data_IF_191247758647
#
_entry.id   IF_191247758647
#
_cell.length_a   1.000
_cell.length_b   1.000
_cell.length_c   1.000
_cell.angle_alpha   90.00
_cell.angle_beta   90.00
_cell.angle_gamma   90.00
#
_symmetry.space_group_name_H-M   'P 1'
#
loop_
_entity.id
_entity.type
_entity.pdbx_description
1 polymer ?
#
# COMPACT_ATOMS: atom_id res chain seq x y z
N UNK A 1 -15.55 -3.22 21.28
CA UNK A 1 -16.75 -4.31 20.86
C UNK A 1 -17.97 -3.67 20.69
N UNK A 2 -18.89 -3.91 19.57
CA UNK A 2 -20.04 -3.39 19.55
C UNK A 2 -20.73 -4.09 21.02
N UNK A 3 -21.90 -3.15 21.09
CA UNK A 3 -22.50 -3.02 22.40
C UNK A 3 -23.61 -4.12 22.44
N UNK A 4 -24.48 -5.26 23.11
CA UNK A 4 -25.02 -6.08 22.88
C UNK A 4 -26.22 -6.16 21.99
N UNK A 5 -26.62 -4.30 22.04
CA UNK A 5 -28.19 -4.03 21.27
C UNK A 5 -27.42 -3.59 20.25
N UNK A 6 -26.33 -3.43 19.75
CA UNK A 6 -25.81 -3.15 18.31
C UNK A 6 -25.72 -4.55 17.46
N UNK A 7 -25.32 -5.28 18.49
CA UNK A 7 -24.81 -6.75 17.35
C UNK A 7 -26.02 -7.56 16.65
N UNK A 8 -27.29 -7.67 16.99
CA UNK A 8 -28.56 -8.00 16.45
C UNK A 8 -28.75 -7.38 14.99
N UNK A 9 -28.98 -5.63 15.46
CA UNK A 9 -29.23 -4.94 14.81
C UNK A 9 -27.94 -5.21 13.53
N UNK A 10 -26.52 -4.75 13.31
CA UNK A 10 -25.62 -4.69 12.51
C UNK A 10 -26.01 -6.25 11.82
N UNK A 11 -26.41 -7.40 12.85
CA UNK A 11 -26.26 -8.64 11.99
C UNK A 11 -27.12 -8.79 10.65
N UNK A 12 -28.42 -7.96 11.14
CA UNK A 12 -29.66 -8.56 10.34
C UNK A 12 -29.76 -7.08 9.26
N UNK A 13 -29.05 -6.01 9.37
CA UNK A 13 -28.72 -4.95 8.43
C UNK A 13 -27.74 -4.90 7.78
N UNK A 14 -26.52 -5.61 8.06
CA UNK A 14 -25.11 -6.29 7.23
C UNK A 14 -25.78 -6.85 5.88
N UNK A 15 -26.65 -7.63 5.42
CA UNK A 15 -26.77 -7.71 3.76
C UNK A 15 -27.50 -6.48 3.33
N UNK A 16 -28.56 -6.04 3.70
CA UNK A 16 -28.95 -4.78 2.91
C UNK A 16 -27.83 -3.78 2.62
N UNK A 17 -27.39 -3.22 4.06
CA UNK A 17 -26.45 -2.15 3.91
C UNK A 17 -25.30 -2.38 2.43
N UNK A 18 -24.79 -4.34 2.82
CA UNK A 18 -23.55 -4.39 1.55
C UNK A 18 -24.26 -4.65 0.37
N UNK A 19 -25.54 -4.29 -0.17
CA UNK A 19 -25.64 -4.82 -1.13
C UNK A 19 -25.90 -3.34 -1.71
N UNK A 20 -26.32 -2.20 -0.49
CA UNK A 20 -26.12 -1.26 -1.03
C UNK A 20 -24.63 -0.32 -1.15
N UNK A 21 -23.80 -0.64 -0.77
CA UNK A 21 -22.33 0.09 -0.26
C UNK A 21 -22.24 0.89 -1.94
N UNK A 22 -21.98 -0.01 -2.79
CA UNK A 22 -21.51 0.86 -3.75
C UNK A 22 -22.35 2.53 -4.44
N UNK A 23 -23.37 2.34 -4.30
CA UNK A 23 -24.57 3.47 -3.98
C UNK A 23 -23.56 4.50 -3.03
N UNK A 24 -23.90 4.03 -1.67
CA UNK A 24 -23.84 4.48 -0.57
C UNK A 24 -22.18 5.27 -0.33
N UNK A 25 -21.36 4.85 -0.92
CA UNK A 25 -20.13 5.22 -1.65
C UNK A 25 -19.74 6.25 -2.71
N UNK A 26 -20.21 6.21 -3.64
CA UNK A 26 -20.88 6.81 -4.55
C UNK A 26 -21.43 8.36 -3.91
N UNK A 27 -22.37 8.35 -3.72
CA UNK A 27 -23.02 9.41 -2.63
C UNK A 27 -22.37 10.18 -2.07
N UNK A 28 -21.75 9.13 -1.34
CA UNK A 28 -20.51 9.62 0.15
C UNK A 28 -19.42 10.61 -0.32
N UNK A 29 -18.39 10.48 -1.42
CA UNK A 29 -17.56 11.09 -2.22
C UNK A 29 -18.35 12.00 -3.03
N UNK A 30 -19.40 12.23 -3.81
CA UNK A 30 -20.02 12.86 -4.49
C UNK A 30 -20.25 14.30 -3.24
N UNK A 31 -21.23 14.19 -1.96
CA UNK A 31 -21.37 14.72 -0.84
C UNK A 31 -19.76 15.38 -0.63
N UNK A 32 -19.13 14.58 0.09
CA UNK A 32 -17.74 15.21 0.43
C UNK A 32 -17.58 16.12 -0.49
N UNK A 33 -16.91 15.59 -1.82
CA UNK A 33 -16.05 17.02 -2.52
C UNK A 33 -16.88 17.97 -3.36
N UNK A 34 -18.38 18.06 -3.20
CA UNK A 34 -19.12 19.06 -2.89
C UNK A 34 -19.04 19.85 -2.07
N UNK A 35 -18.96 19.57 -0.98
CA UNK A 35 -18.45 20.37 0.17
C UNK A 35 -17.24 20.83 0.52
N UNK A 36 -16.08 19.87 0.18
CA UNK A 36 -15.27 19.92 0.13
C UNK A 36 -14.04 19.32 -0.98
N UNK A 37 -14.28 20.91 -1.68
CA UNK A 37 -13.55 20.47 -3.49
C UNK A 37 -11.84 20.00 -3.28
N UNK A 38 -11.22 20.98 -2.18
CA UNK A 38 -10.14 20.64 -1.89
C UNK A 38 -9.04 19.48 -1.28
N UNK A 39 -10.15 18.56 -0.90
CA UNK A 39 -9.83 17.12 -1.11
C UNK A 39 -9.69 16.28 -1.92
N UNK A 40 -10.59 16.22 -2.79
CA UNK A 40 -10.15 16.10 -4.31
C UNK A 40 -9.14 16.59 -4.61
N UNK A 41 -8.40 18.04 -4.85
CA UNK A 41 -7.40 18.70 -5.61
C UNK A 41 -6.47 18.16 -4.74
N UNK A 42 -6.06 18.24 -3.46
CA UNK A 42 -4.84 18.25 -2.18
C UNK A 42 -4.16 17.02 -1.99
N UNK A 43 -5.47 15.34 -1.46
CA UNK A 43 -5.45 14.32 -0.56
C UNK A 43 -5.68 13.57 -1.40
N UNK A 44 -7.01 13.16 -2.11
CA UNK A 44 -7.60 11.94 -2.76
C UNK A 44 -6.72 11.89 -3.91
N UNK A 45 -6.59 11.11 -4.44
CA UNK A 45 -6.26 10.82 -6.14
C UNK A 45 -7.20 10.62 -6.93
N UNK A 46 -7.01 11.47 -7.64
CA UNK A 46 -7.84 11.68 -8.76
C UNK A 46 -8.54 10.37 -9.68
N UNK A 47 -7.51 9.88 -10.12
CA UNK A 47 -7.65 8.63 -10.84
C UNK A 47 -8.13 7.52 -10.06
N UNK A 48 -8.27 7.46 -9.17
CA UNK A 48 -8.51 6.35 -8.04
C UNK A 48 -10.33 6.73 -7.70
N UNK A 49 -10.42 7.60 -7.98
CA UNK A 49 -11.99 8.95 -7.97
C UNK A 49 -12.71 8.45 -9.08
N UNK A 50 -11.76 8.98 -10.33
CA UNK A 50 -12.50 8.26 -11.79
C UNK A 50 -12.62 6.91 -12.20
N UNK A 51 -11.79 6.41 -12.26
CA UNK A 51 -12.10 4.65 -12.44
C UNK A 51 -12.99 4.12 -11.27
N UNK A 52 -13.59 4.75 -10.17
CA UNK A 52 -14.30 3.93 -9.15
C UNK A 52 -13.83 3.11 -8.11
N UNK A 53 -12.09 2.75 -8.03
CA UNK A 53 -11.39 2.01 -7.22
C UNK A 53 -11.48 2.25 -5.85
N UNK A 54 -10.82 3.91 -5.17
CA UNK A 54 -11.46 4.32 -3.96
C UNK A 54 -12.69 3.73 -3.59
N UNK A 55 -13.60 3.71 -4.29
CA UNK A 55 -15.35 3.46 -4.29
C UNK A 55 -15.17 2.09 -3.46
N UNK A 56 -14.98 1.18 -4.59
CA UNK A 56 -14.82 0.07 -3.82
C UNK A 56 -13.78 -0.20 -2.74
N UNK A 57 -12.94 0.26 -3.10
CA UNK A 57 -11.69 -0.40 -1.33
C UNK A 57 -12.53 0.44 -0.49
N UNK A 58 -13.26 1.71 -0.27
CA UNK A 58 -13.74 2.12 0.88
C UNK A 58 -15.08 1.05 1.37
N UNK A 59 -15.41 0.82 0.30
CA UNK A 59 -17.15 -0.38 0.50
C UNK A 59 -16.48 -1.89 1.12
N UNK A 60 -15.46 -2.46 0.37
CA UNK A 60 -14.87 -3.06 0.95
C UNK A 60 -14.40 -3.29 2.28
N UNK A 61 -13.79 -1.89 2.66
CA UNK A 61 -13.45 -2.04 4.18
C UNK A 61 -14.26 -1.98 5.19
N UNK A 62 -15.20 -1.26 5.20
CA UNK A 62 -16.45 -0.91 5.49
C UNK A 62 -16.73 -2.37 6.31
N UNK A 63 -17.65 -3.40 4.69
CA UNK A 63 -18.05 -5.02 4.71
C UNK A 63 -16.78 -5.31 5.44
N UNK A 64 -15.72 -5.55 5.63
CA UNK A 64 -14.87 -6.63 6.15
C UNK A 64 -14.85 -6.25 8.03
N UNK A 65 -14.65 -4.70 7.94
CA UNK A 65 -14.45 -4.24 9.49
C UNK A 65 -16.16 -4.97 10.19
N UNK A 66 -17.07 -4.82 9.57
CA UNK A 66 -18.42 -5.17 10.27
C UNK A 66 -18.58 -6.84 9.97
N UNK A 67 -17.95 -7.49 9.50
CA UNK A 67 -18.22 -9.00 9.56
C UNK A 67 -17.19 -9.22 10.70
N UNK A 68 -15.85 -8.35 10.93
CA UNK A 68 -14.89 -9.01 11.69
C UNK A 68 -15.02 -8.66 12.68
N UNK A 69 -15.72 -7.26 13.66
CA UNK A 69 -16.50 -7.14 14.52
C UNK A 69 -17.78 -8.18 14.93
N UNK A 70 -18.61 -9.13 14.19
CA UNK A 70 -19.63 -9.74 14.62
C UNK A 70 -18.94 -11.40 14.28
N UNK A 71 -18.32 -11.84 13.82
CA UNK A 71 -17.39 -12.88 14.11
C UNK A 71 -16.39 -13.09 15.06
N UNK A 72 -15.60 -12.44 15.30
CA UNK A 72 -14.60 -11.88 16.42
C UNK A 72 -14.45 -11.08 17.38
N UNK A 73 -15.54 -11.06 18.25
CA UNK A 73 -15.90 -9.67 18.78
C UNK A 73 -14.94 -9.45 19.93
N UNK A 74 -13.95 -10.48 20.55
CA UNK A 74 -12.99 -10.03 21.42
C UNK A 74 -11.63 -9.61 20.83
N UNK A 75 -11.56 -9.59 19.39
CA UNK A 75 -10.70 -9.65 18.98
C UNK A 75 -10.46 -8.09 18.26
N UNK A 76 -9.28 -7.02 18.32
CA UNK A 76 -9.33 -5.53 17.65
C UNK A 76 -8.83 -6.05 15.79
N UNK A 77 -9.60 -6.22 14.38
CA UNK A 77 -8.77 -6.58 13.62
C UNK A 77 -7.78 -5.51 13.46
N UNK A 78 -6.94 -4.97 14.00
CA UNK A 78 -5.48 -4.42 14.12
C UNK A 78 -4.75 -4.78 12.69
N UNK A 79 -4.98 -6.16 12.36
CA UNK A 79 -3.82 -6.61 10.79
C UNK A 79 -4.83 -5.98 9.84
N UNK A 80 -6.33 -5.91 9.56
CA UNK A 80 -7.03 -5.69 8.53
C UNK A 80 -6.92 -3.85 8.67
N UNK A 81 -6.57 -3.18 9.97
CA UNK A 81 -6.37 -1.96 10.02
C UNK A 81 -5.11 -1.32 9.78
N UNK A 82 -4.24 -2.10 9.58
CA UNK A 82 -2.66 -1.51 9.95
C UNK A 82 -2.44 -0.73 8.31
N UNK A 83 -2.58 -1.60 6.81
CA UNK A 83 -2.54 -1.18 6.04
C UNK A 83 -3.46 0.55 5.59
N UNK A 84 -4.42 0.92 5.78
CA UNK A 84 -5.43 1.63 6.11
C UNK A 84 -4.75 2.69 6.78
N UNK A 85 -4.34 2.25 8.38
CA UNK A 85 -3.79 3.15 9.25
C UNK A 85 -2.23 3.90 8.43
N UNK A 86 -1.67 2.93 7.94
CA UNK A 86 -0.11 3.78 7.43
C UNK A 86 0.04 4.23 6.29
N UNK A 87 -1.61 4.31 5.46
CA UNK A 87 -2.02 5.11 4.33
C UNK A 87 -2.25 6.40 4.88
N UNK A 88 -3.26 6.70 5.62
CA UNK A 88 -3.98 7.60 6.17
C UNK A 88 -2.19 8.55 6.97
N UNK A 89 -1.72 7.70 7.66
CA UNK A 89 -0.97 8.29 8.43
C UNK A 89 0.52 9.21 7.26
N UNK A 90 0.56 8.16 6.21
CA UNK A 90 1.44 8.61 4.91
C UNK A 90 1.40 9.81 4.38
N UNK A 91 -0.39 10.21 4.42
CA UNK A 91 -0.79 11.78 3.81
C UNK A 91 -1.14 12.26 5.38
N UNK A 92 -1.10 12.43 6.43
CA UNK A 92 -1.23 13.40 7.51
C UNK A 92 -2.61 13.20 7.65
N UNK A 93 -3.36 12.52 7.70
CA UNK A 93 -5.07 12.38 8.08
C UNK A 93 -4.78 12.60 9.75
N UNK A 94 -5.42 13.64 10.22
CA UNK A 94 -6.06 13.59 11.39
C UNK A 94 -7.42 13.30 11.90
N UNK A 95 -7.29 13.04 13.24
CA UNK A 95 -8.84 12.67 13.87
C UNK A 95 -9.41 13.63 13.66
N UNK A 96 -9.98 15.13 12.94
CA UNK A 96 -10.90 15.88 13.14
C UNK A 96 -11.44 15.21 11.62
N UNK A 97 -10.54 14.84 10.95
CA UNK A 97 -10.82 14.53 9.06
C UNK A 97 -12.41 13.19 9.94
N UNK A 98 -11.69 12.52 10.53
CA UNK A 98 -13.22 11.49 10.68
C UNK A 98 -14.54 11.85 10.91
N UNK A 99 -14.45 13.04 11.82
CA UNK A 99 -15.90 13.68 11.49
C UNK A 99 -16.55 14.09 10.49
N UNK A 100 -15.51 14.95 9.38
CA UNK A 100 -16.31 15.23 8.14
C UNK A 100 -16.62 13.83 7.29
N UNK A 101 -15.76 12.71 7.31
CA UNK A 101 -15.83 11.49 6.76
C UNK A 101 -17.43 11.08 7.49
N UNK A 102 -17.33 10.83 8.48
CA UNK A 102 -18.86 10.26 9.42
C UNK A 102 -20.45 11.47 9.09
N UNK A 103 -20.32 12.71 8.94
CA UNK A 103 -20.79 13.30 8.50
C UNK A 103 -22.06 13.10 7.34
N UNK A 104 -20.64 13.17 5.70
CA UNK A 104 -21.27 12.81 4.33
C UNK A 104 -21.60 11.55 4.53
N UNK A 105 -20.85 10.83 4.98
CA UNK A 105 -21.47 9.00 4.85
C UNK A 105 -22.57 8.56 5.63
N UNK A 106 -22.68 9.25 7.13
CA UNK A 106 -24.18 9.04 7.20
C UNK A 106 -24.97 9.62 6.27
N UNK A 107 -25.29 10.68 6.46
CA UNK A 107 -25.83 11.39 5.18
C UNK A 107 -26.10 10.65 3.97
N UNK A 108 -25.15 10.24 3.31
CA UNK A 108 -25.20 9.02 1.90
C UNK A 108 -25.69 8.00 2.62
N UNK A 109 -25.82 6.92 3.59
CA UNK A 109 -26.48 6.12 3.88
C UNK A 109 -28.16 6.27 4.42
N UNK A 110 -28.52 7.69 5.06
CA UNK A 110 -30.02 7.97 5.11
C UNK A 110 -30.28 8.01 3.83
N UNK A 111 -29.82 8.61 2.60
CA UNK A 111 -30.47 9.38 1.38
C UNK A 111 -30.72 8.09 0.65
N UNK A 112 -29.81 6.90 0.82
CA UNK A 112 -29.81 5.86 0.08
C UNK A 112 -30.57 4.36 0.42
N UNK A 113 -30.97 4.25 2.00
CA UNK A 113 -31.43 3.20 2.58
C UNK A 113 -32.98 4.35 3.05
N UNK A 114 -32.99 5.19 3.07
CA UNK A 114 -34.38 5.72 3.38
C UNK A 114 -34.48 5.14 4.50
N UNK A 115 -36.06 5.10 4.09
CA UNK A 115 -36.91 4.54 5.71
C UNK A 115 -36.56 2.91 6.42
N UNK A 116 -35.52 2.69 5.88
CA UNK A 116 -35.04 1.33 6.92
C UNK A 116 -33.74 1.90 7.56
N UNK A 117 -33.55 3.21 7.28
CA UNK A 117 -32.30 3.51 8.49
C UNK A 117 -33.50 4.27 9.62
N UNK A 118 -33.81 3.04 10.71
CA UNK A 118 -34.41 3.51 11.84
C UNK A 118 -33.68 4.32 12.91
N UNK A 119 -33.84 4.83 13.90
CA UNK A 119 -33.02 5.09 15.20
C UNK A 119 -32.17 4.14 15.84
N UNK A 120 -32.77 3.20 15.65
CA UNK A 120 -32.08 1.84 15.98
C UNK A 120 -31.00 1.69 15.04
N UNK A 121 -31.03 1.53 13.54
CA UNK A 121 -30.53 0.96 12.81
C UNK A 121 -28.98 2.49 12.48
N UNK A 122 -29.54 3.27 12.87
CA UNK A 122 -28.68 4.64 12.44
C UNK A 122 -27.57 4.52 14.21
N UNK A 123 -27.75 4.45 15.21
CA UNK A 123 -27.07 4.38 16.25
C UNK A 123 -26.24 2.96 16.03
N UNK A 124 -26.31 1.92 15.69
CA UNK A 124 -26.12 0.87 15.72
C UNK A 124 -24.70 0.71 14.41
N UNK A 125 -24.77 1.56 13.57
CA UNK A 125 -24.42 1.65 12.61
C UNK A 125 -22.84 2.89 12.76
N UNK A 126 -23.82 3.69 13.27
CA UNK A 126 -22.54 5.19 14.15
C UNK A 126 -21.69 3.99 15.08
N UNK A 127 -22.32 3.46 16.15
CA UNK A 127 -21.05 2.78 17.15
C UNK A 127 -20.18 1.75 16.09
N UNK A 128 -20.61 1.00 15.30
CA UNK A 128 -19.81 0.49 13.92
C UNK A 128 -18.45 1.08 13.42
N UNK A 129 -19.46 2.75 12.84
CA UNK A 129 -18.54 3.94 12.58
C UNK A 129 -17.30 4.37 13.52
N UNK A 130 -17.80 4.48 14.74
CA UNK A 130 -16.83 5.15 15.67
C UNK A 130 -15.38 4.11 16.34
N UNK A 131 -16.24 2.64 15.82
CA UNK A 131 -15.01 1.74 16.92
C UNK A 131 -14.42 1.97 15.68
N UNK A 132 -14.29 1.79 14.16
CA UNK A 132 -13.61 1.78 13.14
C UNK A 132 -12.22 3.08 13.22
N UNK A 133 -13.38 4.41 13.40
CA UNK A 133 -12.46 5.43 13.56
C UNK A 133 -11.83 5.78 14.75
N UNK A 134 -12.45 5.47 16.37
CA UNK A 134 -10.96 5.15 16.71
C UNK A 134 -9.92 4.34 17.02
N UNK A 135 -10.13 2.61 16.30
CA UNK A 135 -9.14 2.14 16.56
C UNK A 135 -8.20 3.05 15.27
N UNK A 136 -8.32 3.29 13.90
CA UNK A 136 -7.51 3.58 12.70
C UNK A 136 -6.52 5.26 13.51
N UNK A 137 -7.51 6.25 14.45
CA UNK A 137 -6.98 7.06 15.04
C UNK A 137 -5.83 6.93 15.81
N UNK A 138 -6.17 5.62 16.79
CA UNK A 138 -5.31 5.40 18.05
C UNK A 138 -3.85 4.67 17.24
N UNK A 139 -4.15 3.78 16.12
CA UNK A 139 -2.86 3.34 15.33
C UNK A 139 -2.22 4.32 14.39
N UNK A 140 -2.88 5.40 13.77
CA UNK A 140 -1.88 5.93 13.38
C UNK A 140 -1.22 7.56 14.30
N UNK A 141 -2.04 7.62 15.41
CA UNK A 141 -1.16 8.48 16.49
C UNK A 141 0.26 7.99 17.28
N UNK A 142 -0.03 6.62 16.81
CA UNK A 142 1.00 5.90 17.47
C UNK A 142 2.11 5.72 16.16
N UNK A 143 1.54 5.47 14.92
CA UNK A 143 2.37 5.96 13.91
C UNK A 143 3.54 7.00 13.57
N UNK A 144 2.75 8.27 14.51
CA UNK A 144 3.36 9.64 14.20
C UNK A 144 4.43 9.64 15.73
N UNK A 145 3.91 8.89 16.76
CA UNK A 145 4.71 9.12 17.43
C UNK A 145 6.27 8.21 17.11
N UNK A 146 6.01 7.28 16.82
CA UNK A 146 7.19 6.54 16.42
C UNK A 146 8.07 7.07 15.26
N UNK A 147 7.51 7.93 13.94
CA UNK A 147 8.30 8.77 13.70
C UNK A 147 8.70 9.70 14.01
N UNK A 148 8.60 9.97 14.79
CA UNK A 148 8.33 11.35 15.34
C UNK A 148 8.46 12.47 15.08
N UNK A 149 7.00 12.12 14.42
CA UNK A 149 6.42 13.97 13.69
C UNK A 149 4.91 13.81 15.05
N UNK A 150 4.56 15.27 14.90
CA UNK A 150 3.27 15.85 14.88
C UNK A 150 2.13 15.26 14.35
N UNK A 151 0.58 15.21 15.06
CA UNK A 151 0.16 14.55 14.25
C UNK A 151 -0.35 15.26 12.82
N UNK A 152 -0.74 14.70 12.03
CA UNK A 152 -0.68 15.28 10.43
C UNK A 152 0.57 15.94 10.05
N UNK A 153 1.49 16.47 10.83
CA UNK A 153 2.84 16.88 10.04
C UNK A 153 3.67 16.01 9.85
N UNK A 154 3.63 15.24 8.50
CA UNK A 154 4.70 14.38 8.19
C UNK A 154 5.66 14.38 6.93
N UNK A 155 5.20 16.04 6.36
CA UNK A 155 5.60 16.58 5.24
C UNK A 155 7.20 17.19 5.89
N UNK A 156 7.93 17.00 4.50
CA UNK A 156 9.50 17.35 4.72
C UNK A 156 10.11 17.61 2.96
N UNK A 157 10.84 18.85 2.94
CA UNK A 157 11.38 18.81 1.51
C UNK A 157 12.96 17.96 1.53
N UNK A 158 12.85 17.29 0.32
CA UNK A 158 13.85 16.37 0.10
C UNK A 158 14.69 16.89 -1.29
N UNK A 159 15.93 16.71 -1.41
CA UNK A 159 16.39 17.27 -2.86
C UNK A 159 17.00 16.01 -3.94
N UNK A 160 16.32 15.14 -4.74
CA UNK A 160 16.88 14.92 -5.65
C UNK A 160 18.90 14.99 -6.29
N UNK A 161 19.06 14.34 -5.09
CA UNK A 161 20.41 14.67 -5.78
C UNK A 161 20.96 13.62 -6.80
N UNK A 162 20.40 12.94 -7.48
CA UNK A 162 20.71 12.12 -8.54
C UNK A 162 19.36 11.38 -9.19
N UNK A 163 19.92 11.38 -10.42
CA UNK A 163 18.30 10.65 -11.54
C UNK A 163 19.07 9.79 -12.15
N UNK A 164 18.56 8.20 -12.13
CA UNK A 164 18.90 7.21 -13.45
C UNK A 164 17.55 6.93 -13.98
N UNK A 165 17.90 6.78 -15.14
CA UNK A 165 17.26 5.74 -16.15
C UNK A 165 17.38 4.45 -15.76
N UNK A 166 16.17 3.57 -15.22
CA UNK A 166 16.43 2.31 -14.93
C UNK A 166 15.88 1.44 -16.45
N UNK A 167 14.46 1.56 -16.79
CA UNK A 167 14.41 1.26 -18.32
C UNK A 167 13.63 2.87 -18.75
N UNK A 168 13.06 2.43 -19.76
CA UNK A 168 12.46 3.44 -20.95
C UNK A 168 11.49 3.75 -20.42
N UNK A 169 10.50 2.74 -19.46
CA UNK A 169 9.48 3.68 -18.87
C UNK A 169 9.41 4.05 -17.01
N UNK A 170 10.60 3.51 -16.47
CA UNK A 170 11.20 3.87 -15.16
C UNK A 170 12.26 4.21 -14.57
N UNK A 171 12.01 5.54 -13.75
CA UNK A 171 13.24 6.25 -13.18
C UNK A 171 13.57 6.15 -12.04
N UNK A 172 14.76 6.01 -11.18
CA UNK A 172 15.66 6.36 -9.86
C UNK A 172 16.03 7.34 -9.11
N UNK A 173 14.91 7.90 -8.46
CA UNK A 173 15.42 9.54 -7.50
C UNK A 173 16.15 8.98 -6.32
N UNK A 174 17.32 9.62 -6.51
CA UNK A 174 18.21 9.27 -5.13
C UNK A 174 17.76 10.34 -4.54
N UNK A 175 17.68 10.69 -3.40
CA UNK A 175 16.68 11.64 -2.60
C UNK A 175 18.07 11.77 -1.22
N UNK A 176 18.05 13.15 -0.57
CA UNK A 176 18.84 14.02 0.71
C UNK A 176 18.12 14.86 0.68
N UNK A 177 18.27 15.11 2.15
CA UNK A 177 18.06 16.37 2.92
C UNK A 177 18.55 17.29 2.35
N UNK A 178 18.06 18.33 2.23
CA UNK A 178 18.53 19.58 1.23
C UNK A 178 19.58 20.52 2.21
N UNK A 179 19.64 20.41 3.49
CA UNK A 179 20.35 20.77 4.45
C UNK A 179 22.04 19.89 4.86
N UNK A 180 21.78 18.65 4.35
CA UNK A 180 22.72 17.59 4.48
C UNK A 180 22.85 16.76 5.82
N UNK A 181 21.35 17.07 6.36
CA UNK A 181 21.29 16.03 7.73
C UNK A 181 20.90 14.40 7.17
N UNK A 182 21.10 14.08 8.12
CA UNK A 182 20.55 12.32 7.72
C UNK A 182 18.83 12.33 7.92
N UNK A 183 18.53 11.65 7.05
CA UNK A 183 17.18 11.51 6.55
C UNK A 183 16.63 10.39 7.53
N UNK A 184 15.26 10.57 8.10
CA UNK A 184 15.03 9.53 9.43
C UNK A 184 15.03 8.05 9.08
N UNK A 185 15.38 7.26 9.75
CA UNK A 185 15.38 6.16 9.59
C UNK A 185 13.96 5.31 8.99
N UNK A 186 13.96 4.06 8.40
CA UNK A 186 13.04 3.69 8.32
C UNK A 186 13.26 2.25 8.00
N UNK A 187 12.19 1.21 8.07
CA UNK A 187 12.14 -0.51 8.06
C UNK A 187 12.20 -0.75 6.46
N UNK A 188 13.14 -1.62 5.87
CA UNK A 188 12.84 -2.47 4.98
C UNK A 188 11.24 -2.69 4.28
N UNK A 189 11.39 -2.47 3.15
CA UNK A 189 9.73 -2.42 2.88
C UNK A 189 8.79 -1.36 2.67
N UNK A 190 9.46 -0.15 3.81
CA UNK A 190 8.21 1.16 3.40
C UNK A 190 8.57 1.23 2.23
N UNK A 191 7.65 2.62 2.62
CA UNK A 191 7.26 3.70 1.69
C UNK A 191 7.21 5.51 1.81
N UNK A 192 7.54 6.31 1.28
CA UNK A 192 7.17 7.29 1.30
C UNK A 192 5.95 7.88 0.82
N UNK A 193 5.07 9.02 0.63
CA UNK A 193 4.10 9.61 0.14
C UNK A 193 4.96 10.66 -0.76
N UNK A 194 5.09 10.83 -1.75
CA UNK A 194 5.26 12.21 -2.81
C UNK A 194 4.58 12.93 -3.12
N UNK A 195 4.34 14.69 -2.59
CA UNK A 195 3.43 15.29 -2.94
C UNK A 195 3.73 16.14 -4.38
N UNK A 196 3.44 16.14 -5.18
CA UNK A 196 3.60 16.92 -6.28
C UNK A 196 2.83 18.16 -6.84
N UNK A 197 3.23 19.15 -7.42
CA UNK A 197 2.33 20.53 -7.59
C UNK A 197 2.09 20.21 -9.22
N UNK A 198 0.79 20.30 -9.22
CA UNK A 198 0.54 19.94 -10.92
C UNK A 198 0.35 21.35 -11.89
N UNK A 199 0.00 21.89 -12.52
CA UNK A 199 -0.02 22.51 -13.26
C UNK A 199 -1.42 22.96 -13.78
N UNK A 200 -3.16 22.69 -13.10
CA UNK A 200 -3.86 23.34 -12.74
C UNK A 200 -4.27 23.73 -10.99
N UNK A 201 -2.95 23.64 -10.37
CA UNK A 201 -2.54 24.28 -9.16
C UNK A 201 -2.91 23.64 -7.88
N UNK A 202 -3.35 22.00 -8.50
CA UNK A 202 -3.64 21.39 -7.09
C UNK A 202 -2.00 20.16 -7.13
N UNK A 203 -2.28 19.52 -5.76
CA UNK A 203 -1.80 18.79 -5.48
C UNK A 203 -2.16 17.32 -5.51
N UNK A 204 -1.08 16.51 -6.01
CA UNK A 204 -1.24 15.09 -6.07
C UNK A 204 -0.36 14.35 -5.58
N UNK A 205 -1.10 13.35 -4.62
CA UNK A 205 0.09 12.34 -3.75
C UNK A 205 0.11 11.15 -4.35
N UNK A 206 1.43 10.45 -4.55
CA UNK A 206 1.43 8.85 -4.55
C UNK A 206 2.37 8.30 -3.69
N UNK A 207 2.04 7.27 -3.43
CA UNK A 207 3.21 6.46 -2.55
C UNK A 207 4.33 5.95 -3.40
N UNK A 208 5.58 5.54 -2.84
CA UNK A 208 6.95 5.25 -3.53
C UNK A 208 7.76 4.21 -2.34
N UNK A 209 7.78 2.92 -2.77
CA UNK A 209 8.45 2.06 -1.86
C UNK A 209 9.73 2.69 -2.04
N UNK A 210 10.13 2.74 -0.72
CA UNK A 210 12.21 3.18 -0.29
C UNK A 210 12.82 1.63 -1.12
N UNK A 211 13.27 1.91 -2.45
CA UNK A 211 14.01 0.67 -3.22
C UNK A 211 15.46 0.62 -2.55
N UNK A 212 15.96 0.90 -1.52
CA UNK A 212 17.38 0.62 -1.27
C UNK A 212 17.32 0.69 0.29
N UNK A 213 18.91 -0.04 1.11
CA UNK A 213 18.43 -0.34 2.10
C UNK A 213 18.25 1.24 3.49
N UNK A 214 18.28 0.97 4.51
CA UNK A 214 17.64 1.75 5.27
C UNK A 214 19.51 2.01 5.72
N UNK A 215 20.20 2.72 6.46
CA UNK A 215 21.19 3.34 6.94
C UNK A 215 21.96 4.00 6.14
N UNK A 216 21.49 4.20 4.65
CA UNK A 216 22.19 4.78 3.89
C UNK A 216 21.90 5.98 4.04
N UNK A 217 23.46 6.88 2.98
CA UNK A 217 22.98 8.84 3.35
C UNK A 217 21.83 9.28 2.91
N UNK A 218 21.14 8.54 1.65
CA UNK A 218 20.19 8.64 0.95
C UNK A 218 18.95 7.64 0.64
N UNK A 219 17.98 8.09 1.37
CA UNK A 219 16.72 7.16 0.16
C UNK A 219 17.11 7.11 -1.37
N UNK A 220 16.35 6.27 -1.82
CA UNK A 220 16.11 5.94 -3.24
C UNK A 220 14.61 5.46 -3.67
N UNK A 221 13.69 6.36 -4.19
CA UNK A 221 12.68 6.03 -5.22
C UNK A 221 12.63 5.43 -6.44
N UNK A 222 12.33 4.67 -6.74
CA UNK A 222 12.17 4.32 -8.08
C UNK A 222 9.91 4.33 -8.70
N UNK A 223 10.36 5.35 -10.10
CA UNK A 223 9.04 5.49 -10.32
C UNK A 223 8.86 4.62 -11.70
N UNK A 224 8.04 4.31 -12.09
CA UNK A 224 7.45 3.87 -13.15
C UNK A 224 6.34 4.87 -13.86
N UNK A 225 6.18 5.17 -14.82
CA UNK A 225 5.39 5.75 -15.60
C UNK A 225 4.11 4.84 -16.01
N UNK A 226 2.97 5.61 -15.58
CA UNK A 226 1.98 5.07 -16.09
C UNK A 226 1.32 6.35 -17.31
N UNK A 227 1.52 4.65 -18.33
CA UNK A 227 0.93 5.40 -19.60
C UNK A 227 -0.86 4.81 -19.38
N UNK A 228 -1.93 5.73 -20.20
CA UNK A 228 -2.69 4.93 -20.79
C UNK A 228 -3.85 6.36 -20.59
N UNK A 229 -5.11 5.85 -20.27
CA UNK A 229 -6.09 7.21 -20.92
C UNK A 229 -7.04 7.21 -20.03
N UNK A 230 -7.07 7.95 -18.92
CA UNK A 230 -6.12 8.58 -18.35
C UNK A 230 -4.77 8.52 -17.61
N UNK A 231 -3.91 9.34 -18.35
CA UNK A 231 -2.47 8.85 -18.19
C UNK A 231 -2.28 9.05 -16.66
N UNK A 232 -0.79 8.61 -15.75
CA UNK A 232 -0.88 8.87 -14.23
C UNK A 232 -0.20 10.56 -14.73
N UNK A 233 -0.95 10.80 -13.33
CA UNK A 233 -0.10 12.70 -13.45
C UNK A 233 1.12 12.69 -12.77
N UNK A 234 1.02 12.19 -11.61
CA UNK A 234 2.50 12.46 -10.57
C UNK A 234 3.45 11.62 -11.44
N UNK A 235 3.32 10.23 -11.75
CA UNK A 235 4.37 9.36 -12.30
C UNK A 235 4.87 9.81 -13.94
N UNK A 236 3.64 10.42 -14.81
CA UNK A 236 4.27 11.30 -15.87
C UNK A 236 4.97 12.55 -15.55
N UNK A 237 4.47 13.39 -14.61
CA UNK A 237 4.90 14.76 -14.21
C UNK A 237 6.48 14.40 -13.55
N UNK A 238 6.98 13.55 -12.85
CA UNK A 238 8.58 13.13 -12.06
C UNK A 238 8.73 12.20 -13.48
N UNK A 239 8.75 12.18 -14.07
CA UNK A 239 9.54 11.53 -15.43
C UNK A 239 9.86 12.30 -16.28
N UNK A 240 9.22 13.23 -16.50
CA UNK A 240 9.23 14.72 -17.26
C UNK A 240 10.03 15.97 -17.07
N UNK A 241 10.21 15.88 -15.39
CA UNK A 241 10.33 17.40 -15.29
C UNK A 241 11.24 17.28 -13.94
N UNK A 242 10.96 15.96 -13.17
CA UNK A 242 12.36 15.94 -11.97
C UNK A 242 13.63 15.57 -12.50
N UNK A 243 14.86 16.35 -12.29
CA UNK A 243 16.08 16.53 -12.36
C UNK A 243 16.57 16.63 -10.81
N UNK A 244 17.98 16.17 -11.48
CA UNK A 244 18.91 16.65 -10.01
C UNK A 244 19.11 18.14 -9.34
N UNK A 245 18.55 18.46 -8.51
CA UNK A 245 18.73 19.69 -7.43
C UNK A 245 17.55 19.58 -7.04
N UNK A 246 16.10 19.47 -8.48
CA UNK A 246 14.92 19.84 -7.58
C UNK A 246 14.96 19.26 -6.22
N UNK A 247 13.17 19.64 -5.54
CA UNK A 247 12.98 19.68 -3.98
C UNK A 247 11.81 19.10 -4.32
N UNK A 248 11.40 18.09 -3.83
CA UNK A 248 9.90 17.54 -3.48
C UNK A 248 9.79 17.48 -2.21
N UNK A 249 8.51 17.75 -2.03
CA UNK A 249 8.23 17.17 -0.50
C UNK A 249 7.62 15.77 -0.43
N UNK A 250 8.00 15.39 0.43
CA UNK A 250 7.91 13.63 1.18
C UNK A 250 7.28 13.29 1.95
N UNK A 251 6.85 12.09 2.60
CA UNK A 251 6.27 12.43 3.81
C UNK A 251 7.43 11.06 4.69
N UNK A 252 7.24 11.23 6.12
CA UNK A 252 7.71 10.12 6.87
C UNK A 252 7.70 9.09 6.02
N UNK A 253 8.49 7.95 6.33
CA UNK A 253 8.30 6.80 6.33
C UNK A 253 7.22 6.07 7.06
N UNK A 254 6.32 5.26 6.38
CA UNK A 254 5.47 4.61 6.56
C UNK A 254 5.13 3.45 5.83
N UNK A 255 4.29 2.35 6.09
CA UNK A 255 4.54 0.90 5.40
C UNK A 255 4.26 -0.36 5.93
N UNK A 256 3.55 -1.07 6.28
CA UNK A 256 3.50 -2.54 6.67
C UNK A 256 3.91 -3.76 6.42
N UNK A 257 4.27 -3.35 5.38
CA UNK A 257 5.39 -4.58 4.35
C UNK A 257 6.57 -4.78 5.24
N UNK A 258 6.81 -4.80 5.97
CA UNK A 258 8.54 -4.54 6.67
C UNK A 258 9.10 -6.09 7.13
N UNK A 259 10.22 -6.14 6.40
CA UNK A 259 11.34 -7.32 6.53
C UNK A 259 10.94 -7.83 8.14
N UNK A 260 10.73 -8.85 8.78
CA UNK A 260 11.04 -9.24 10.27
C UNK A 260 12.10 -9.81 10.59
N UNK A 261 11.84 -9.29 11.86
CA UNK A 261 13.24 -10.02 12.78
C UNK A 261 13.64 -11.31 12.65
N UNK A 262 14.88 -11.88 12.87
CA UNK A 262 14.94 -13.21 13.23
C UNK A 262 15.82 -14.12 11.39
N UNK A 263 15.96 -15.15 12.05
CA UNK A 263 16.61 -15.68 11.19
C UNK A 263 15.81 -16.95 9.86
N UNK A 264 14.40 -16.93 10.23
CA UNK A 264 13.55 -17.47 9.31
C UNK A 264 13.75 -17.51 7.63
N UNK A 265 13.37 -18.59 7.40
CA UNK A 265 13.11 -18.37 5.93
C UNK A 265 12.43 -17.70 5.31
N UNK A 266 12.87 -17.27 4.12
CA UNK A 266 12.54 -15.68 3.52
C UNK A 266 11.88 -16.52 1.65
N UNK A 267 10.63 -15.64 1.22
CA UNK A 267 10.34 -15.84 0.07
C UNK A 267 10.35 -14.36 -0.56
N UNK A 268 10.62 -13.45 -1.04
CA UNK A 268 10.59 -12.67 -1.94
C UNK A 268 9.90 -12.24 -2.73
N UNK A 269 9.06 -12.31 -3.38
CA UNK A 269 8.21 -12.36 -4.87
C UNK A 269 7.63 -11.32 -5.00
N UNK A 270 7.89 -10.67 -6.49
CA UNK A 270 7.75 -9.24 -7.10
C UNK A 270 6.91 -9.53 -8.75
N UNK A 271 6.23 -8.18 -8.85
CA UNK A 271 6.23 -8.30 -10.55
C UNK A 271 6.25 -7.12 -10.86
N UNK A 272 6.71 -6.59 -12.15
CA UNK A 272 7.01 -4.98 -12.40
C UNK A 272 7.81 -4.35 -11.41
N UNK A 273 7.28 -3.21 -10.95
CA UNK A 273 7.86 -2.32 -9.83
C UNK A 273 7.64 -2.84 -9.03
N UNK A 274 6.92 -3.87 -8.71
CA UNK A 274 6.47 -4.05 -7.04
C UNK A 274 7.90 -4.52 -6.59
N UNK A 275 8.91 -5.13 -7.33
CA UNK A 275 10.21 -5.44 -6.80
C UNK A 275 10.86 -3.93 -5.86
N UNK A 276 10.48 -2.99 -5.87
CA UNK A 276 10.80 -1.80 -5.10
C UNK A 276 11.11 -2.06 -3.63
N UNK A 277 10.56 -2.47 -3.02
CA UNK A 277 10.25 -3.04 -1.21
C UNK A 277 11.18 -4.17 -1.18
N UNK A 278 11.32 -5.03 -1.98
CA UNK A 278 12.06 -6.19 -1.96
C UNK A 278 13.70 -6.05 -2.32
N UNK A 279 13.92 -5.45 -3.09
CA UNK A 279 15.40 -4.21 -3.38
C UNK A 279 15.93 -3.76 -1.88
N UNK A 280 14.97 -3.02 -1.54
CA UNK A 280 15.14 -2.62 0.34
C UNK A 280 15.76 -3.56 1.01
N UNK A 281 14.77 -4.66 1.07
CA UNK A 281 15.19 -6.31 1.92
C UNK A 281 16.23 -6.70 1.45
N UNK A 282 16.40 -6.95 0.14
CA UNK A 282 17.61 -7.88 -0.01
C UNK A 282 18.79 -6.60 0.17
N UNK A 283 18.70 -5.26 -0.08
CA UNK A 283 20.18 -4.83 -0.13
C UNK A 283 20.31 -4.92 1.49
N UNK A 284 19.62 -5.37 2.64
CA UNK A 284 19.70 -4.67 4.20
C UNK A 284 19.84 -5.96 4.50
N UNK A 285 19.46 -7.16 3.86
CA UNK A 285 20.17 -8.24 4.05
C UNK A 285 21.30 -8.71 3.68
N UNK A 286 21.64 -8.24 2.15
CA UNK A 286 23.14 -8.15 2.19
C UNK A 286 24.02 -7.41 2.64
N UNK A 287 23.68 -6.38 3.43
CA UNK A 287 24.47 -4.94 4.04
C UNK A 287 24.87 -5.91 5.57
N UNK A 288 23.82 -6.28 6.22
CA UNK A 288 23.88 -7.21 7.57
C UNK A 288 24.21 -8.27 7.72
N UNK A 289 25.17 -9.18 6.26
CA UNK A 289 25.52 -10.52 5.82
C UNK A 289 24.11 -11.78 6.64
N UNK A 290 23.76 -11.10 6.17
CA UNK A 290 22.62 -12.58 6.17
C UNK A 290 22.82 -14.19 5.99
N UNK A 291 22.40 -14.81 6.67
CA UNK A 291 22.66 -16.01 6.34
C UNK A 291 21.54 -16.81 6.21
N UNK A 292 20.26 -16.48 6.57
CA UNK A 292 19.28 -17.20 6.46
C UNK A 292 18.97 -17.86 4.86
N UNK A 293 18.10 -18.29 4.70
CA UNK A 293 17.68 -18.99 3.09
C UNK A 293 16.95 -17.83 2.86
N UNK A 294 17.22 -17.32 1.35
CA UNK A 294 16.22 -16.31 1.16
C UNK A 294 16.18 -16.72 -0.67
N UNK A 295 14.40 -17.01 -0.92
CA UNK A 295 14.45 -17.51 -2.52
C UNK A 295 13.73 -16.31 -2.95
N UNK A 296 14.06 -15.50 -3.90
CA UNK A 296 13.30 -14.83 -4.40
C UNK A 296 12.87 -15.30 -6.04
N UNK A 297 11.65 -14.20 -6.42
CA UNK A 297 11.06 -14.74 -7.47
C UNK A 297 10.87 -13.00 -7.96
N UNK A 298 10.88 -13.30 -9.31
CA UNK A 298 10.44 -11.78 -9.78
C UNK A 298 10.25 -11.89 -11.11
N UNK A 299 8.73 -11.72 -11.68
CA UNK A 299 8.20 -11.61 -13.01
C UNK A 299 8.06 -10.23 -13.80
N UNK A 300 8.38 -10.35 -15.17
CA UNK A 300 7.99 -8.79 -15.83
C UNK A 300 7.68 -9.81 -17.10
N UNK A 301 7.04 -8.36 -18.45
CA UNK A 301 7.36 -8.72 -19.84
C UNK A 301 7.94 -9.38 -20.07
N UNK A 302 9.56 -8.80 -19.79
CA UNK A 302 11.11 -8.89 -20.64
C UNK A 302 12.17 -8.38 -20.06
N UNK A 303 13.23 -8.83 -20.15
CA UNK A 303 14.46 -8.19 -19.42
C UNK A 303 14.59 -7.04 -20.03
N UNK A 304 14.00 -6.03 -20.85
CA UNK A 304 14.75 -4.44 -21.11
C UNK A 304 13.21 -3.53 -20.65
N UNK A 305 11.94 -4.52 -19.33
CA UNK A 305 11.48 -3.94 -19.07
C UNK A 305 11.51 -4.24 -17.45
N UNK A 306 12.17 -5.16 -17.19
CA UNK A 306 13.15 -5.40 -15.30
C UNK A 306 14.09 -4.51 -14.88
N UNK A 307 13.34 -3.18 -14.62
CA UNK A 307 14.16 -2.34 -13.92
C UNK A 307 14.42 -3.15 -12.38
N UNK A 308 15.74 -2.56 -12.45
CA UNK A 308 17.03 -2.55 -11.58
C UNK A 308 17.59 -4.34 -11.33
N UNK A 309 17.44 -5.45 -12.86
CA UNK A 309 17.63 -6.88 -12.82
C UNK A 309 18.98 -7.08 -12.21
N UNK A 310 20.31 -6.29 -12.67
CA UNK A 310 21.79 -6.30 -12.43
C UNK A 310 21.64 -6.06 -10.65
N UNK A 311 21.03 -5.23 -10.46
CA UNK A 311 21.00 -4.83 -9.15
C UNK A 311 20.42 -5.99 -8.07
N UNK A 312 19.21 -6.81 -8.70
CA UNK A 312 18.58 -7.68 -8.30
C UNK A 312 19.41 -8.39 -8.12
N UNK A 313 20.33 -9.21 -8.59
CA UNK A 313 21.01 -10.25 -8.85
C UNK A 313 22.65 -10.18 -8.37
N UNK A 314 22.60 -9.31 -7.99
CA UNK A 314 24.04 -8.62 -7.40
C UNK A 314 23.94 -8.96 -5.99
N UNK A 315 22.57 -8.41 -5.69
CA UNK A 315 21.81 -8.15 -4.23
C UNK A 315 22.04 -9.85 -3.72
N UNK A 316 21.34 -10.77 -4.27
CA UNK A 316 21.53 -12.04 -3.84
C UNK A 316 22.43 -13.00 -4.32
N UNK A 317 22.89 -12.85 -5.10
CA UNK A 317 24.61 -13.25 -4.97
C UNK A 317 25.33 -13.19 -3.83
N UNK A 318 25.41 -12.12 -3.44
CA UNK A 318 26.00 -11.76 -2.06
C UNK A 318 25.43 -12.48 -0.92
N UNK A 319 23.98 -12.91 -0.58
CA UNK A 319 23.73 -13.81 0.61
C UNK A 319 24.32 -15.40 -0.09
N UNK A 320 24.51 -15.96 1.33
CA UNK A 320 25.03 -17.58 1.19
C UNK A 320 23.86 -18.57 0.72
N UNK A 321 23.00 -18.16 1.11
CA UNK A 321 21.64 -19.01 1.03
C UNK A 321 20.82 -18.51 -0.09
N UNK A 322 20.81 -17.19 -1.04
CA UNK A 322 20.14 -16.54 -1.87
C UNK A 322 19.79 -17.50 -3.25
N UNK A 323 18.71 -17.84 -3.39
CA UNK A 323 18.33 -17.95 -4.88
C UNK A 323 17.37 -17.17 -5.76
N UNK A 324 17.66 -16.88 -6.92
CA UNK A 324 16.55 -16.34 -7.86
C UNK A 324 16.34 -16.89 -9.02
N UNK A 325 15.05 -16.56 -9.30
CA UNK A 325 14.49 -17.14 -10.52
C UNK A 325 13.18 -15.91 -10.76
N UNK A 326 13.67 -15.96 -11.94
CA UNK A 326 12.82 -14.92 -13.03
C UNK A 326 11.98 -15.36 -14.36
N UNK A 327 11.52 -14.78 -14.23
CA UNK A 327 9.99 -14.98 -15.34
C UNK A 327 10.40 -14.13 -16.65
N UNK A 328 9.77 -14.30 -17.82
CA UNK A 328 9.43 -13.18 -18.67
C UNK A 328 8.45 -13.85 -19.22
N UNK A 329 6.97 -12.53 -19.78
CA UNK A 329 6.34 -12.88 -20.40
C UNK A 329 6.73 -13.06 -22.20
N UNK A 330 8.21 -12.54 -22.61
CA UNK A 330 8.85 -12.47 -23.83
C UNK A 330 10.33 -12.72 -22.97
N UNK A 331 10.71 -13.66 -23.17
CA UNK A 331 12.32 -13.79 -22.40
C UNK A 331 13.33 -13.30 -23.15
N UNK A 332 12.73 -13.13 -24.66
CA UNK A 332 13.83 -13.08 -25.89
C UNK A 332 15.17 -14.15 -25.55
N UNK A 333 16.30 -13.46 -25.83
CA UNK A 333 18.04 -14.51 -25.50
C UNK A 333 18.28 -14.99 -24.14
N UNK A 334 17.80 -13.69 -23.20
CA UNK A 334 17.77 -14.45 -22.13
C UNK A 334 17.49 -15.73 -21.53
N UNK A 335 18.02 -16.32 -20.28
CA UNK A 335 17.84 -17.83 -19.79
C UNK A 335 16.75 -17.85 -18.60
N UNK A 336 16.32 -16.97 -18.47
CA UNK A 336 14.71 -16.86 -17.70
C UNK A 336 13.97 -17.57 -18.31
N UNK A 337 13.15 -18.07 -17.00
CA UNK A 337 11.71 -18.49 -17.23
C UNK A 337 10.70 -17.70 -18.18
N UNK A 338 10.20 -18.80 -19.29
CA UNK A 338 9.01 -18.07 -19.89
C UNK A 338 7.67 -17.77 -19.39
N UNK A 339 6.87 -17.14 -19.55
CA UNK A 339 5.96 -16.48 -18.66
C UNK A 339 5.66 -16.26 -17.81
N UNK A 340 4.68 -16.45 -16.76
CA UNK A 340 4.07 -16.03 -15.21
C UNK A 340 4.67 -16.67 -14.55
N UNK A 341 5.00 -16.16 -13.04
CA UNK A 341 5.86 -17.17 -11.75
C UNK A 341 4.79 -18.10 -11.64
N UNK A 342 6.13 -19.18 -11.59
CA UNK A 342 5.15 -20.75 -10.83
C UNK A 342 5.86 -20.80 -9.64
N UNK A 343 5.26 -20.50 -8.24
CA UNK A 343 6.09 -20.41 -7.46
C UNK A 343 5.89 -22.16 -6.74
N UNK A 344 4.71 -22.83 -7.31
CA UNK A 344 4.72 -24.60 -7.27
C UNK A 344 5.74 -24.72 -7.27
N UNK A 345 6.84 -25.01 -8.39
CA UNK A 345 7.53 -25.38 -8.65
C UNK A 345 9.11 -25.18 -8.24
N UNK A 346 8.63 -24.39 -7.06
CA UNK A 346 9.58 -24.02 -5.52
C UNK A 346 9.43 -24.86 -4.33
N UNK A 347 10.90 -25.65 -3.63
CA UNK A 347 11.21 -25.95 -3.11
C UNK A 347 11.15 -25.03 -2.27
N UNK A 348 10.49 -24.74 -1.17
CA UNK A 348 10.40 -23.68 0.08
C UNK A 348 11.01 -24.37 1.13
N UNK A 349 11.56 -23.71 1.94
CA UNK A 349 11.71 -24.54 3.63
C UNK A 349 10.03 -24.08 4.14
N UNK A 350 10.56 -25.16 5.45
CA UNK A 350 9.55 -25.15 6.24
C UNK A 350 9.39 -23.93 7.69
N UNK A 351 8.32 -23.33 7.20
CA UNK A 351 8.11 -21.74 7.94
C UNK A 351 8.77 -20.69 7.33
N UNK A 352 8.89 -20.78 6.44
CA UNK A 352 8.95 -19.27 4.79
C UNK A 352 7.86 -18.54 4.99
N UNK A 353 8.76 -17.36 5.41
CA UNK A 353 7.69 -15.68 5.27
C UNK A 353 7.58 -15.10 4.22
N UNK A 354 6.68 -15.37 3.04
CA UNK A 354 6.40 -14.71 2.15
C UNK A 354 5.83 -13.23 1.85
N UNK A 355 6.69 -11.78 1.50
CA UNK A 355 6.24 -11.10 0.73
C UNK A 355 6.28 -10.99 0.07
N UNK A 356 5.00 -10.18 -1.38
CA UNK A 356 4.34 -10.34 -2.27
C UNK A 356 4.24 -8.80 -2.70
N UNK A 357 4.75 -8.04 -3.85
CA UNK A 357 4.38 -7.11 -4.63
C UNK A 357 4.17 -7.31 -5.84
N UNK A 358 3.31 -6.59 -6.48
CA UNK A 358 3.01 -6.45 -7.90
C UNK A 358 1.11 -6.16 -8.00
N UNK A 359 0.94 -6.72 -9.22
CA UNK A 359 -0.31 -6.47 -10.11
C UNK A 359 -1.36 -7.68 -8.71
N UNK A 360 -2.38 -6.55 -8.73
CA UNK A 360 -3.57 -8.00 -7.92
C UNK A 360 -3.51 -9.35 -8.54
N UNK A 361 -3.37 -9.73 -10.24
CA UNK A 361 -3.46 -11.15 -10.44
C UNK A 361 -2.65 -11.91 -10.46
N UNK A 362 -1.28 -11.64 -10.15
CA UNK A 362 -0.23 -11.73 -9.49
C UNK A 362 0.00 -11.85 -8.30
N UNK A 363 -0.63 -11.42 -7.36
CA UNK A 363 -0.81 -11.50 -5.83
C UNK A 363 -1.68 -12.66 -5.35
N UNK A 364 -3.11 -12.71 -5.92
CA UNK A 364 -4.21 -13.69 -5.95
C UNK A 364 -3.30 -14.56 -6.60
N UNK A 365 -2.89 -15.01 -7.47
CA UNK A 365 -2.44 -16.49 -7.78
C UNK A 365 -1.06 -16.79 -7.09
N UNK A 366 -0.02 -16.12 -6.73
CA UNK A 366 0.75 -16.27 -5.72
C UNK A 366 0.42 -16.74 -4.31
N UNK A 367 -0.27 -15.71 -3.87
CA UNK A 367 -0.33 -16.49 -2.49
C UNK A 367 -1.42 -17.38 -2.70
N UNK A 368 -2.15 -17.55 -3.54
CA UNK A 368 -3.25 -19.23 -3.49
C UNK A 368 -2.19 -20.36 -3.50
N UNK A 369 -1.39 -20.22 -4.51
CA UNK A 369 -0.27 -21.22 -5.00
C UNK A 369 0.52 -21.55 -3.96
N UNK A 370 0.62 -20.82 -2.85
CA UNK A 370 2.00 -20.76 -1.60
C UNK A 370 1.09 -21.37 -0.48
N UNK A 371 -0.23 -21.10 -0.55
CA UNK A 371 -1.23 -21.46 0.53
C UNK A 371 -1.48 -23.06 0.32
N UNK A 372 -1.58 -23.44 -0.68
CA UNK A 372 -2.12 -24.88 -1.43
C UNK A 372 -0.58 -25.50 -1.22
N UNK A 373 0.74 -24.83 -1.50
CA UNK A 373 1.58 -25.80 -1.16
C UNK A 373 2.10 -25.41 0.54
N UNK A 374 1.05 -25.43 1.12
CA UNK A 374 1.54 -25.69 2.70
C UNK A 374 2.24 -24.51 3.30
N UNK A 375 2.33 -23.23 3.10
CA UNK A 375 2.64 -22.16 3.60
C UNK A 375 1.71 -21.51 4.37
N UNK A 376 1.98 -21.18 5.59
CA UNK A 376 0.60 -20.31 6.34
C UNK A 376 -0.04 -19.27 6.24
N UNK A 377 -1.48 -19.44 5.71
CA UNK A 377 -1.89 -17.76 5.21
C UNK A 377 -1.59 -16.63 5.80
N UNK A 378 -1.13 -16.70 6.95
CA UNK A 378 -0.72 -16.27 7.51
C UNK A 378 0.63 -15.12 8.32
N UNK A 379 1.37 -15.94 7.27
CA UNK A 379 2.82 -15.63 6.78
C UNK A 379 2.84 -15.54 5.30
N UNK A 380 1.88 -15.00 4.99
CA UNK A 380 2.02 -14.33 3.50
C UNK A 380 1.46 -13.14 3.56
N UNK A 381 2.14 -12.38 3.42
CA UNK A 381 2.44 -10.62 3.63
C UNK A 381 2.43 -10.17 2.45
N UNK A 382 1.43 -8.86 1.98
CA UNK A 382 1.33 -8.65 0.64
C UNK A 382 1.41 -6.89 0.61
N UNK A 383 1.91 -6.21 -0.22
CA UNK A 383 1.72 -4.95 -0.51
C UNK A 383 0.43 -4.51 -2.06
N UNK A 384 -0.06 -3.87 -1.77
CA UNK A 384 -0.97 -3.32 -3.39
C UNK A 384 -0.93 -1.82 -3.57
N UNK A 385 -0.01 -2.10 -5.17
CA UNK A 385 0.23 -0.41 -5.45
C UNK A 385 -1.16 0.41 -5.87
N UNK A 386 -1.85 0.94 -5.09
CA UNK A 386 -2.87 1.43 -5.39
C UNK A 386 -4.00 1.40 -4.33
N UNK A 387 -5.77 1.08 -4.43
CA UNK A 387 -6.63 0.83 -3.23
C UNK A 387 -6.70 -0.98 -3.39
N UNK A 388 -6.61 -1.43 -2.18
CA UNK A 388 -6.56 -2.17 -1.63
C UNK A 388 -8.17 -2.93 -1.88
N UNK A 389 -8.35 -3.43 -3.13
CA UNK A 389 -9.97 -4.57 -3.73
C UNK A 389 -9.44 -5.58 -3.18
N UNK A 390 -8.66 -5.80 -2.28
CA UNK A 390 -8.89 -7.73 -1.80
C UNK A 390 -9.18 -7.63 -0.92
N UNK A 391 -9.34 -6.70 0.18
CA UNK A 391 -9.52 -6.49 1.70
C UNK A 391 -11.28 -7.11 1.62
N UNK A 392 -12.14 -6.59 0.67
CA UNK A 392 -13.43 -6.82 0.83
C UNK A 392 -13.66 -8.76 0.28
N UNK A 393 -12.33 -9.36 -0.41
CA UNK A 393 -12.58 -10.94 -0.71
C UNK A 393 -11.71 -11.45 -0.26
N UNK A 394 -11.33 -10.96 0.96
CA UNK A 394 -10.54 -12.08 1.70
C UNK A 394 -10.93 -13.19 2.86
N UNK A 395 -12.27 -12.95 2.43
CA UNK A 395 -13.18 -13.19 3.61
C UNK A 395 -13.40 -15.02 3.59
#
# INVERSE_FOLDING_TARGET
MLSEQAVPVVRATLPAVGGALDQITERFYGRLFDAHPELLRDLFNRGNQANGDQRKALAGSIAAFAVALLEHPDTRPDTLLSRIAHKHASLGVTADQYKIVHEHLFAAIVEVLGEAVTPEVAQAWDEVYWLTANALIALESRLYQEAGVENGDVWRPVRISERREETADTVSLVLTDPDGSPLPPFRPGQYVSVRVALPDGAHQIRQYSLSSAPGRPAWRITVKRVDGDPAGEVSNRLHAHAAAGDVLEVSAPFGDLVLPEGDGPLLLASAGIGSTPMLAMLDHLAATGAERPVVVVHADRSPEAHAHAEELRELVGRLPQGSLHVWYEEPGASDAREGRADVTALELPAGTHAYLCGPLPFLRTVRGDLVASGVAAADVHYEVFGPDLWLGTAA
#
